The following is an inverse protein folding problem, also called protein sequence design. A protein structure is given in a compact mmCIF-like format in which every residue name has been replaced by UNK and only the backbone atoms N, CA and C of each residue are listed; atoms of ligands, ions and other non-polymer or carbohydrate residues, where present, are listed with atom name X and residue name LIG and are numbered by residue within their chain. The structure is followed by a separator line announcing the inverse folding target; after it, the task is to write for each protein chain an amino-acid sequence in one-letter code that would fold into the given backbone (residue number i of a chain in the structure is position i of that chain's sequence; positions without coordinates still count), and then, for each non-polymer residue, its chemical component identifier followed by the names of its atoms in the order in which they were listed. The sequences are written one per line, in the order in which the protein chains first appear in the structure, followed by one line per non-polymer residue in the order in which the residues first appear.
data_IF_019867016892
#
_entry.id   IF_019867016892
#
_cell.length_a   1.000
_cell.length_b   1.000
_cell.length_c   1.000
_cell.angle_alpha   90.00
_cell.angle_beta   90.00
_cell.angle_gamma   90.00
#
_symmetry.space_group_name_H-M   'P 1'
#
loop_
_entity.id
_entity.type
_entity.pdbx_description
1 polymer ?
#
# COMPACT_ATOMS: atom_id res chain seq x y z
N UNK A 1 -14.31 -28.55 -8.50
CA UNK A 1 -13.11 -28.04 -9.04
C UNK A 1 -13.31 -26.34 -9.23
N UNK A 2 -12.46 -25.69 -9.40
CA UNK A 2 -12.15 -24.24 -9.20
C UNK A 2 -12.12 -23.88 -10.84
N UNK A 3 -12.54 -23.73 -11.82
CA UNK A 3 -12.55 -23.09 -13.12
C UNK A 3 -11.99 -22.59 -13.29
N UNK A 4 -11.30 -22.39 -14.62
CA UNK A 4 -9.79 -21.68 -15.34
C UNK A 4 -9.82 -19.81 -14.75
N UNK A 5 -10.81 -19.30 -14.72
CA UNK A 5 -11.16 -18.18 -14.45
C UNK A 5 -10.55 -17.49 -12.88
N UNK A 6 -11.66 -19.20 -11.96
CA UNK A 6 -11.02 -18.39 -10.44
C UNK A 6 -9.42 -18.71 -10.81
N UNK A 7 -8.67 -19.93 -11.14
CA UNK A 7 -7.47 -20.13 -10.82
C UNK A 7 -6.47 -18.60 -11.25
N UNK A 8 -6.76 -18.48 -12.53
CA UNK A 8 -6.07 -17.00 -13.10
C UNK A 8 -6.20 -16.07 -11.85
N UNK A 9 -7.23 -15.40 -11.63
CA UNK A 9 -7.38 -14.67 -10.92
C UNK A 9 -6.93 -14.90 -9.32
N UNK A 10 -6.94 -16.12 -8.87
CA UNK A 10 -5.78 -16.17 -7.63
C UNK A 10 -4.27 -16.13 -7.45
N UNK A 11 -4.30 -16.44 -8.73
CA UNK A 11 -2.98 -16.77 -9.23
C UNK A 11 -1.81 -15.12 -9.75
N UNK A 12 -3.26 -13.71 -9.91
CA UNK A 12 -3.16 -12.37 -10.38
C UNK A 12 -2.97 -12.00 -8.77
N UNK A 13 -3.82 -12.32 -7.91
CA UNK A 13 -3.51 -12.15 -6.71
C UNK A 13 -2.53 -12.06 -5.78
N UNK A 14 -1.88 -13.80 -6.17
CA UNK A 14 -0.77 -14.08 -5.09
C UNK A 14 0.56 -13.36 -5.83
N UNK A 15 0.03 -12.62 -7.11
CA UNK A 15 1.63 -12.16 -7.93
C UNK A 15 1.77 -10.67 -7.32
N UNK A 16 0.33 -10.20 -7.32
CA UNK A 16 0.59 -8.65 -6.60
C UNK A 16 0.88 -9.12 -5.06
N UNK A 17 0.64 -9.63 -4.55
CA UNK A 17 0.70 -9.97 -3.06
C UNK A 17 2.56 -10.09 -2.87
N UNK A 18 2.99 -10.93 -3.32
CA UNK A 18 4.44 -11.44 -3.76
C UNK A 18 5.46 -9.77 -4.00
N UNK A 19 4.51 -9.17 -5.23
CA UNK A 19 5.12 -7.87 -5.17
C UNK A 19 5.46 -6.82 -4.70
N UNK A 20 4.05 -6.58 -3.70
CA UNK A 20 4.28 -5.53 -2.27
C UNK A 20 4.46 -5.83 -1.44
N UNK A 21 5.07 -7.42 -0.86
CA UNK A 21 5.86 -8.03 0.31
C UNK A 21 7.31 -7.78 -0.61
N UNK A 22 7.93 -8.24 -1.35
CA UNK A 22 9.20 -7.66 -1.83
C UNK A 22 9.68 -6.12 -2.14
N UNK A 23 8.50 -5.41 -1.66
CA UNK A 23 8.38 -3.66 -1.76
C UNK A 23 8.70 -3.20 -0.49
N UNK A 24 8.09 -4.22 0.47
CA UNK A 24 8.13 -4.04 1.70
C UNK A 24 6.90 -3.48 2.94
N UNK A 25 5.90 -4.10 2.07
CA UNK A 25 4.45 -3.52 2.62
C UNK A 25 4.19 -4.98 2.94
N UNK A 26 2.88 -5.33 3.85
CA UNK A 26 2.36 -5.90 4.56
C UNK A 26 1.19 -5.93 3.76
N UNK A 27 0.62 -7.69 3.41
CA UNK A 27 -0.47 -7.23 2.58
C UNK A 27 -1.91 -7.64 3.99
N UNK A 28 -2.66 -6.65 3.99
CA UNK A 28 -3.78 -6.54 5.21
C UNK A 28 -5.38 -7.27 4.32
N UNK A 29 -5.48 -7.33 3.21
CA UNK A 29 -5.67 -8.41 2.55
C UNK A 29 -5.85 -8.36 1.10
N UNK A 30 -5.46 -10.01 0.93
CA UNK A 30 -4.96 -10.19 -0.31
C UNK A 30 -5.34 -9.56 -1.37
N UNK A 31 -4.57 -9.09 -2.62
CA UNK A 31 -4.96 -8.16 -3.53
C UNK A 31 -5.96 -7.14 -3.76
N UNK A 32 -6.12 -6.39 -2.37
CA UNK A 32 -7.01 -5.23 -2.40
C UNK A 32 -6.06 -4.20 -1.08
N UNK A 33 -5.74 -4.79 -0.68
CA UNK A 33 -5.25 -3.81 0.52
C UNK A 33 -3.79 -4.06 1.43
N UNK A 34 -2.57 -2.76 0.79
CA UNK A 34 -1.42 -3.16 1.33
C UNK A 34 -0.91 -2.08 2.22
N UNK A 35 -0.36 -2.17 3.29
CA UNK A 35 0.19 -1.05 4.14
C UNK A 35 1.78 -1.11 4.70
N UNK A 36 2.45 0.01 4.78
CA UNK A 36 3.95 0.16 5.06
C UNK A 36 3.75 0.67 6.34
N UNK A 37 4.51 0.63 7.10
CA UNK A 37 4.89 1.38 9.05
C UNK A 37 6.01 1.96 8.34
N UNK A 38 5.84 3.67 8.45
CA UNK A 38 6.86 4.43 8.31
C UNK A 38 7.35 4.73 9.89
N UNK A 39 6.34 4.91 10.84
CA UNK A 39 6.44 4.95 12.36
C UNK A 39 5.21 4.35 12.87
N UNK A 40 5.39 4.23 14.48
CA UNK A 40 4.12 3.67 15.45
C UNK A 40 2.94 4.31 14.79
N UNK A 41 2.95 5.66 14.42
CA UNK A 41 1.50 6.23 13.90
C UNK A 41 1.10 6.90 12.71
N UNK A 42 2.02 6.25 11.68
CA UNK A 42 2.00 6.38 10.61
C UNK A 42 2.60 5.29 9.65
N UNK A 43 1.76 5.50 8.54
CA UNK A 43 1.13 4.33 7.62
C UNK A 43 0.83 4.92 6.20
N UNK A 44 1.71 3.91 5.13
CA UNK A 44 1.71 4.21 3.65
C UNK A 44 0.23 3.14 3.16
N UNK A 45 -0.82 3.62 3.13
CA UNK A 45 -1.52 2.81 2.34
C UNK A 45 -1.55 2.66 0.50
N UNK A 46 -1.87 0.85 -0.11
CA UNK A 46 -1.87 0.99 -1.33
C UNK A 46 -3.61 0.22 -1.50
N UNK A 47 -4.63 1.02 -1.73
CA UNK A 47 -5.98 0.26 -2.00
C UNK A 47 -6.44 0.67 -3.70
N UNK A 48 -6.96 -0.02 -3.72
CA UNK A 48 -8.17 -0.19 -5.27
C UNK A 48 -9.31 0.96 -4.90
N UNK A 49 -9.33 1.97 -5.55
CA UNK A 49 -10.40 3.05 -5.41
C UNK A 49 -11.31 3.08 -6.62
N UNK A 50 -11.97 1.60 -7.30
CA UNK A 50 -12.86 1.68 -8.15
C UNK A 50 -12.34 0.55 -8.84
N UNK A 51 -12.03 0.29 -9.80
CA UNK A 51 -10.95 -0.23 -11.06
C UNK A 51 -9.50 0.61 -10.61
N UNK A 52 -9.10 1.41 -10.29
CA UNK A 52 -7.98 1.74 -10.33
C UNK A 52 -7.00 2.18 -8.69
N UNK A 53 -5.93 2.02 -8.81
CA UNK A 53 -5.14 2.14 -7.45
C UNK A 53 -4.91 3.33 -7.12
N UNK A 54 -4.68 3.64 -5.38
CA UNK A 54 -4.33 4.90 -4.91
C UNK A 54 -3.32 4.88 -4.15
N UNK A 55 -2.43 5.71 -3.82
CA UNK A 55 -1.53 5.48 -2.36
C UNK A 55 -1.64 6.86 -1.69
N UNK A 56 -1.32 6.66 -0.21
CA UNK A 56 -1.57 7.98 0.51
C UNK A 56 -1.25 7.40 1.69
N UNK A 57 -0.63 8.25 2.63
CA UNK A 57 0.02 8.17 3.93
C UNK A 57 -1.00 8.87 4.57
N UNK A 58 -1.06 8.38 5.71
CA UNK A 58 -1.97 8.64 7.01
C UNK A 58 -1.21 8.66 8.29
N UNK A 59 -1.39 9.19 8.90
CA UNK A 59 -0.91 10.05 10.60
C UNK A 59 -2.01 9.93 11.44
N UNK A 60 -1.85 9.19 12.40
CA UNK A 60 -2.90 9.04 13.52
C UNK A 60 -2.15 9.88 14.60
N UNK A 61 -3.08 10.31 16.03
CA UNK A 61 -2.84 10.59 17.33
C UNK A 61 -3.20 9.31 18.20
N UNK A 62 -2.12 8.94 18.93
CA UNK A 62 -2.89 7.76 20.01
C UNK A 62 -4.00 7.59 20.62
N UNK A 63 -4.68 7.09 20.74
CA UNK A 63 -6.49 7.26 21.09
C UNK A 63 -7.12 7.99 20.28
N UNK A 64 -7.03 7.94 19.05
CA UNK A 64 -7.58 8.58 17.71
C UNK A 64 -8.28 7.36 17.01
N UNK A 65 -9.55 7.74 16.98
CA UNK A 65 -10.11 6.89 15.39
C UNK A 65 -10.14 7.05 14.11
N UNK A 66 -9.78 8.60 14.04
CA UNK A 66 -9.98 9.05 12.78
C UNK A 66 -7.71 9.39 12.62
N UNK A 67 -7.78 9.30 11.72
CA UNK A 67 -6.42 10.33 11.09
C UNK A 67 -6.36 11.76 11.58
N UNK A 68 -5.10 12.34 11.88
CA UNK A 68 -5.20 13.41 12.06
C UNK A 68 -4.39 14.26 11.13
N UNK A 69 -3.87 13.55 10.01
CA UNK A 69 -3.68 14.01 8.71
C UNK A 69 -3.27 12.86 8.09
N UNK A 70 -3.72 13.45 6.50
CA UNK A 70 -3.75 12.36 5.65
C UNK A 70 -2.77 12.74 3.98
N UNK A 71 -2.04 12.25 3.14
CA UNK A 71 -1.31 12.98 1.78
C UNK A 71 -1.40 11.90 1.01
N UNK A 72 -2.41 12.33 0.17
CA UNK A 72 -1.99 11.60 -1.55
C UNK A 72 -0.80 11.53 -1.61
N UNK A 73 -0.16 9.88 -1.90
CA UNK A 73 0.79 10.08 -2.86
C UNK A 73 0.47 9.82 -4.36
N UNK A 74 -0.37 9.50 -5.06
CA UNK A 74 -0.66 8.99 -5.71
C UNK A 74 -2.20 8.47 -6.15
N UNK A 75 -2.87 8.98 -6.95
CA UNK A 75 -4.42 8.63 -7.16
C UNK A 75 -4.68 7.99 -8.59
N UNK A 76 -5.52 6.97 -8.91
CA UNK A 76 -6.17 6.62 -10.05
C UNK A 76 -5.13 5.88 -11.11
N UNK A 77 -4.26 5.16 -10.54
CA UNK A 77 -3.18 5.02 -11.68
C UNK A 77 -2.99 3.31 -11.51
N UNK A 78 -2.42 2.27 -12.15
CA UNK A 78 -2.37 0.62 -11.90
C UNK A 78 -1.72 0.59 -10.58
N UNK A 79 -2.20 -0.84 -10.13
CA UNK A 79 -1.16 -1.18 -9.40
C UNK A 79 -0.08 -1.00 -9.09
N UNK A 80 1.14 -1.52 -10.26
CA UNK A 80 2.50 -1.05 -10.38
C UNK A 80 2.89 0.25 -10.26
N UNK A 81 2.28 1.22 -10.41
CA UNK A 81 2.19 2.73 -10.21
C UNK A 81 2.26 2.97 -9.01
N UNK A 82 0.94 2.46 -8.43
CA UNK A 82 1.06 3.30 -6.89
C UNK A 82 2.06 2.44 -6.39
N UNK A 83 2.39 1.33 -6.46
CA UNK A 83 3.41 0.63 -5.52
C UNK A 83 4.49 0.86 -5.64
N UNK A 84 5.39 1.48 -7.05
CA UNK A 84 6.41 2.17 -6.88
C UNK A 84 6.24 3.24 -6.60
N UNK A 85 5.38 4.44 -6.32
CA UNK A 85 5.62 5.54 -5.72
C UNK A 85 5.52 5.84 -4.46
N UNK A 86 4.37 4.24 -4.10
CA UNK A 86 4.76 4.14 -2.02
C UNK A 86 5.70 3.45 -1.97
N UNK A 87 6.50 3.06 -2.66
CA UNK A 87 8.07 2.45 -2.15
C UNK A 87 8.48 3.88 -2.20
N UNK A 88 8.82 3.96 -3.66
CA UNK A 88 9.91 5.63 -3.15
C UNK A 88 9.31 6.50 -2.50
N UNK A 89 8.31 6.59 -2.10
CA UNK A 89 7.84 7.49 -1.09
C UNK A 89 8.26 7.32 0.52
N UNK A 90 8.12 6.00 0.74
CA UNK A 90 8.75 5.04 1.68
C UNK A 90 9.95 5.36 2.49
N UNK A 91 10.75 5.27 1.14
CA UNK A 91 12.28 5.03 1.08
C UNK A 91 13.18 6.40 1.63
N UNK A 92 12.14 7.30 0.82
CA UNK A 92 12.34 9.04 0.88
C UNK A 92 12.22 9.34 2.43
N UNK A 93 11.28 8.98 2.91
CA UNK A 93 10.94 9.50 4.49
C UNK A 93 12.11 8.77 5.41
N UNK A 94 12.14 7.61 5.25
CA UNK A 94 12.67 6.62 6.21
C UNK A 94 14.30 7.61 5.99
N UNK A 95 15.19 7.52 4.73
CA UNK A 95 16.37 8.13 4.72
C UNK A 95 16.30 9.67 5.09
N UNK A 96 15.34 10.49 5.03
CA UNK A 96 15.51 11.95 5.32
C UNK A 96 15.44 11.94 7.47
N UNK A 97 15.04 10.99 7.90
CA UNK A 97 15.16 10.26 9.45
C UNK A 97 16.79 10.33 9.96
N UNK A 98 16.91 9.08 9.10
CA UNK A 98 18.48 9.02 9.37
C UNK A 98 19.70 9.66 9.56
N UNK A 99 19.24 10.68 8.40
CA UNK A 99 19.99 11.77 8.57
C UNK A 99 19.68 13.32 9.92
N UNK A 100 18.78 12.59 10.35
CA UNK A 100 18.57 13.72 11.70
C UNK A 100 18.93 13.24 12.83
#
# INVERSE_FOLDING_TARGET
MPTADELIYEAEIEQMDKRARAAGFLTLCPGEVYTCELHRTTHVFIMPVGEKWSSWRETWKEGKLHSNAQKMIVENVSFEIALLKAKSYAQFITKKRGMS
#
